data_IF_140098708787
#
_entry.id   IF_140098708787
#
_cell.length_a   1.000
_cell.length_b   1.000
_cell.length_c   1.000
_cell.angle_alpha   90.00
_cell.angle_beta   90.00
_cell.angle_gamma   90.00
#
_symmetry.space_group_name_H-M   'P 1'
#
loop_
_entity.id
_entity.type
_entity.pdbx_description
1 polymer ?
#
# COMPACT_ATOMS: atom_id res chain seq x y z
N UNK A 1 12.29 -7.80 -27.09
CA UNK A 1 10.85 -8.39 -26.65
C UNK A 1 10.18 -8.31 -24.97
N UNK A 2 9.20 -7.94 -25.03
CA UNK A 2 8.52 -7.59 -23.86
C UNK A 2 8.55 -8.73 -23.00
N UNK A 3 8.48 -8.48 -21.55
CA UNK A 3 8.24 -9.87 -20.85
C UNK A 3 7.01 -10.59 -20.76
N UNK A 4 5.56 -10.00 -21.99
CA UNK A 4 4.81 -10.39 -22.47
C UNK A 4 4.35 -11.71 -22.41
N UNK A 5 5.39 -12.61 -22.75
CA UNK A 5 5.05 -13.97 -23.10
C UNK A 5 5.16 -14.85 -22.38
N UNK A 6 5.02 -14.51 -21.03
CA UNK A 6 5.65 -15.49 -19.84
C UNK A 6 4.80 -15.97 -18.73
N UNK A 7 3.57 -15.32 -19.10
CA UNK A 7 2.81 -15.59 -17.56
C UNK A 7 1.56 -16.28 -17.69
N UNK A 8 1.18 -17.83 -17.80
CA UNK A 8 0.63 -18.21 -17.09
C UNK A 8 0.25 -17.80 -15.77
N UNK A 9 -0.41 -16.79 -15.45
CA UNK A 9 -0.46 -15.96 -13.85
C UNK A 9 -0.90 -16.93 -12.83
N UNK A 10 -0.10 -17.25 -12.12
CA UNK A 10 -0.59 -18.36 -11.20
C UNK A 10 -2.15 -18.25 -10.39
N UNK A 11 -2.71 -19.37 -10.51
CA UNK A 11 -3.97 -19.11 -10.10
C UNK A 11 -3.84 -19.18 -8.77
N UNK A 12 -3.63 -18.37 -7.46
CA UNK A 12 -4.05 -17.78 -6.29
C UNK A 12 -5.41 -17.54 -5.57
N UNK A 13 -5.58 -18.56 -4.47
CA UNK A 13 -6.60 -18.02 -3.76
C UNK A 13 -6.76 -17.05 -2.91
N UNK A 14 -5.60 -16.60 -2.42
CA UNK A 14 -5.01 -15.62 -1.96
C UNK A 14 -5.77 -14.36 -2.23
N UNK A 15 -5.99 -13.29 -1.24
CA UNK A 15 -6.91 -12.15 -1.27
C UNK A 15 -6.17 -10.92 -0.71
N UNK A 16 -6.09 -9.65 -1.49
CA UNK A 16 -6.29 -8.78 -0.68
C UNK A 16 -7.45 -7.66 -0.65
N UNK A 17 -8.08 -6.92 0.40
CA UNK A 17 -9.29 -5.81 0.95
C UNK A 17 -9.06 -5.13 0.09
N UNK A 18 -9.02 -4.91 -1.81
CA UNK A 18 -8.89 -3.46 -2.21
C UNK A 18 -10.07 -2.76 -2.45
N UNK A 19 -9.78 -1.59 -1.72
CA UNK A 19 -10.54 -0.14 -2.13
C UNK A 19 -10.56 0.04 -3.69
N UNK A 20 -9.12 0.50 -4.19
CA UNK A 20 -8.72 0.74 -5.60
C UNK A 20 -7.69 0.46 -5.50
N UNK A 21 -6.98 0.62 -6.83
CA UNK A 21 -5.41 0.46 -7.36
C UNK A 21 -5.63 1.24 -8.62
N UNK A 22 -4.18 1.75 -8.90
CA UNK A 22 -4.55 2.90 -10.47
C UNK A 22 -2.71 3.20 -10.07
N UNK A 23 -2.19 3.61 -11.51
CA UNK A 23 -0.67 3.71 -11.88
C UNK A 23 -1.31 5.62 -11.71
N UNK A 24 -0.21 6.26 -10.97
CA UNK A 24 -0.01 7.35 -10.93
C UNK A 24 1.92 8.37 -10.74
N UNK A 25 2.26 8.99 -10.04
CA UNK A 25 2.93 9.67 -9.55
C UNK A 25 2.82 10.29 -8.12
N UNK A 26 4.00 8.97 -7.21
CA UNK A 26 4.26 9.31 -5.87
C UNK A 26 4.40 11.47 -5.59
N UNK A 27 3.54 11.56 -4.86
CA UNK A 27 3.15 13.05 -4.24
C UNK A 27 3.62 13.36 -2.50
N UNK A 28 4.40 12.10 -1.89
CA UNK A 28 4.84 12.29 -0.47
C UNK A 28 6.32 11.69 -0.28
N UNK A 29 6.82 11.94 0.48
CA UNK A 29 7.99 11.19 0.65
C UNK A 29 9.09 11.75 0.29
N UNK A 30 10.61 10.41 0.41
CA UNK A 30 11.66 10.69 -0.53
C UNK A 30 11.83 10.47 -1.83
N UNK A 31 10.55 9.80 -2.18
CA UNK A 31 10.19 9.37 -3.54
C UNK A 31 9.32 10.11 -4.42
N UNK A 32 9.27 11.60 -3.80
CA UNK A 32 8.43 12.56 -4.58
C UNK A 32 8.22 12.73 -6.02
N UNK A 33 7.91 12.50 -7.04
CA UNK A 33 7.88 12.76 -8.07
C UNK A 33 7.95 11.38 -9.33
N UNK A 34 8.80 9.95 -8.57
CA UNK A 34 8.20 8.51 -9.03
C UNK A 34 7.41 8.21 -9.54
N UNK A 35 7.33 7.14 -10.69
CA UNK A 35 6.50 6.67 -11.00
C UNK A 35 6.00 5.66 -10.21
N UNK A 36 4.48 5.54 -9.60
CA UNK A 36 3.75 4.41 -8.92
C UNK A 36 2.93 3.98 -8.70
N UNK A 37 2.57 3.10 -8.37
CA UNK A 37 1.40 1.93 -8.43
C UNK A 37 0.82 2.14 -7.14
N UNK A 38 -0.13 2.48 -6.66
CA UNK A 38 -1.23 3.04 -5.69
C UNK A 38 -1.94 1.91 -5.47
N UNK A 39 -1.68 1.21 -4.36
CA UNK A 39 -2.55 -0.08 -3.76
C UNK A 39 -3.48 0.48 -2.79
N UNK A 40 -4.55 0.45 -2.51
CA UNK A 40 -5.31 1.09 -1.43
C UNK A 40 -6.41 0.17 -0.63
N UNK A 41 -5.52 -0.50 0.43
CA UNK A 41 -6.64 -1.23 1.40
C UNK A 41 -7.94 -0.42 1.86
N UNK A 42 -8.71 -1.50 2.10
CA UNK A 42 -10.14 -1.08 2.89
C UNK A 42 -9.79 -1.07 4.36
N UNK A 43 -10.00 0.09 4.87
CA UNK A 43 -10.55 0.11 6.61
C UNK A 43 -9.24 1.18 6.86
N UNK A 44 -9.55 1.65 8.12
CA UNK A 44 -8.47 2.42 8.60
C UNK A 44 -8.82 2.37 10.56
N UNK A 45 -7.91 2.70 11.11
CA UNK A 45 -8.17 2.38 12.57
C UNK A 45 -8.01 3.84 12.79
N UNK A 46 -8.20 4.59 12.49
CA UNK A 46 -8.50 5.67 12.83
C UNK A 46 -9.91 6.54 12.01
N UNK A 47 -10.56 7.77 12.37
CA UNK A 47 -11.91 8.31 12.28
C UNK A 47 -11.15 9.83 11.97
N UNK A 48 -10.28 10.00 11.03
CA UNK A 48 -9.89 11.89 11.78
C UNK A 48 -11.21 12.28 10.77
N UNK A 49 -11.33 13.55 12.07
CA UNK A 49 -12.58 14.40 11.51
C UNK A 49 -13.26 14.12 12.12
N UNK A 50 -13.77 12.81 12.34
CA UNK A 50 -15.00 12.07 12.69
C UNK A 50 -15.96 11.84 11.31
N UNK A 51 -16.90 10.57 11.49
CA UNK A 51 -17.62 10.10 10.39
C UNK A 51 -18.57 11.50 9.43
N UNK A 52 -17.97 11.39 8.13
CA UNK A 52 -18.63 12.18 7.19
C UNK A 52 -18.21 13.76 7.69
N UNK A 53 -17.21 13.72 8.21
CA UNK A 53 -16.89 15.23 8.73
C UNK A 53 -17.58 15.53 9.96
N UNK A 54 -17.83 14.53 11.11
CA UNK A 54 -18.71 15.05 12.24
C UNK A 54 -17.88 16.24 12.96
N UNK A 55 -16.76 15.09 13.51
CA UNK A 55 -16.13 16.35 14.65
C UNK A 55 -15.62 17.70 14.15
N UNK A 56 -15.40 17.81 12.44
CA UNK A 56 -15.13 19.16 11.78
C UNK A 56 -16.74 19.93 11.82
N UNK A 57 -17.57 19.50 11.85
CA UNK A 57 -19.07 20.25 11.89
C UNK A 57 -19.14 20.62 13.09
N UNK A 58 -18.12 19.94 14.30
CA UNK A 58 -19.02 20.34 15.88
C UNK A 58 -17.38 21.21 16.18
N UNK A 59 -16.67 21.51 15.49
CA UNK A 59 -15.52 22.53 15.80
C UNK A 59 -14.39 21.94 16.45
N UNK A 60 -14.34 20.49 16.74
CA UNK A 60 -13.35 19.42 17.16
C UNK A 60 -12.09 19.41 16.44
N UNK A 61 -12.28 19.07 15.00
CA UNK A 61 -11.47 19.07 14.26
C UNK A 61 -11.53 20.37 13.50
N UNK A 62 -9.95 20.30 12.45
CA UNK A 62 -10.46 21.41 11.80
C UNK A 62 -10.53 20.79 10.00
N UNK A 63 -10.06 19.62 9.84
CA UNK A 63 -10.54 18.90 8.38
C UNK A 63 -11.09 17.39 9.08
N UNK A 64 -11.61 16.57 7.65
CA UNK A 64 -11.43 15.30 7.76
C UNK A 64 -10.88 14.53 7.06
N UNK A 65 -11.20 13.21 6.76
CA UNK A 65 -10.15 12.29 6.19
C UNK A 65 -10.55 12.37 4.94
N UNK A 66 -10.08 13.05 3.62
CA UNK A 66 -10.26 12.98 2.24
C UNK A 66 -10.82 11.89 1.83
N UNK A 67 -10.17 10.10 2.15
CA UNK A 67 -9.72 9.12 1.31
C UNK A 67 -11.19 8.44 2.41
N UNK A 68 -11.86 9.00 3.14
CA UNK A 68 -12.65 8.03 3.96
C UNK A 68 -14.04 7.29 3.12
N UNK A 69 -14.93 8.04 1.83
CA UNK A 69 -15.17 7.41 0.92
C UNK A 69 -14.92 6.16 0.63
N UNK A 70 -13.63 6.06 0.20
CA UNK A 70 -12.56 5.17 -0.49
C UNK A 70 -12.46 4.07 0.13
N UNK A 71 -11.82 3.93 1.34
CA UNK A 71 -11.30 3.11 1.95
C UNK A 71 -12.79 2.47 3.30
N UNK A 72 -13.20 3.02 2.89
CA UNK A 72 -14.63 2.30 3.76
C UNK A 72 -15.08 1.53 2.64
N UNK A 73 -14.80 1.30 1.31
CA UNK A 73 -15.25 0.85 0.34
C UNK A 73 -14.18 -0.16 0.33
N UNK A 74 -14.40 -1.62 0.05
CA UNK A 74 -13.57 -2.44 -0.96
C UNK A 74 -14.05 -3.84 -0.75
N UNK A 75 -13.46 -4.55 -2.09
CA UNK A 75 -13.80 -6.11 -2.50
C UNK A 75 -12.45 -6.92 -2.45
N UNK A 76 -12.56 -8.02 -1.50
CA UNK A 76 -11.39 -9.49 -1.62
C UNK A 76 -11.26 -9.26 -3.20
N UNK A 77 -9.87 -9.61 -3.76
CA UNK A 77 -9.60 -9.18 -4.73
C UNK A 77 -8.39 -10.65 -4.67
N UNK A 78 -8.69 -11.48 -5.88
CA UNK A 78 -7.09 -12.32 -5.46
C UNK A 78 -5.55 -11.55 -6.22
N UNK A 79 -4.56 -11.71 -5.66
CA UNK A 79 -3.66 -11.32 -5.82
C UNK A 79 -3.35 -11.24 -7.34
N UNK A 80 -3.68 -11.88 -8.38
CA UNK A 80 -3.24 -11.53 -9.85
C UNK A 80 -3.99 -10.81 -10.05
N UNK A 81 -4.94 -9.82 -9.85
CA UNK A 81 -5.75 -8.90 -10.15
C UNK A 81 -4.83 -8.00 -10.19
N UNK A 82 -3.43 -7.45 -9.23
CA UNK A 82 -2.78 -6.46 -9.62
C UNK A 82 -1.71 -6.76 -10.67
N UNK A 83 -1.02 -7.86 -10.79
CA UNK A 83 -0.38 -8.33 -11.81
C UNK A 83 -1.14 -7.96 -13.47
N UNK A 84 -2.47 -8.43 -13.29
CA UNK A 84 -3.50 -8.70 -14.41
C UNK A 84 -3.30 -6.86 -14.87
N UNK A 85 -3.73 -6.11 -13.78
CA UNK A 85 -3.82 -4.63 -14.31
C UNK A 85 -2.19 -3.80 -14.47
N UNK A 86 -1.64 -4.75 -14.35
CA UNK A 86 0.60 -4.30 -14.79
C UNK A 86 0.57 -4.86 -16.20
N UNK A 87 -0.01 -6.30 -16.04
CA UNK A 87 0.59 -6.53 -17.90
C UNK A 87 -0.61 -5.55 -19.11
N UNK A 88 -1.79 -5.28 -18.41
CA UNK A 88 -2.93 -4.34 -19.08
C UNK A 88 -2.22 -3.34 -19.37
N UNK A 89 -1.61 -2.28 -18.30
CA UNK A 89 -0.82 -0.84 -18.19
C UNK A 89 0.24 -1.36 -18.86
N UNK A 90 1.00 -2.46 -19.36
CA UNK A 90 2.67 -2.31 -19.70
C UNK A 90 3.64 -2.32 -18.93
N UNK A 91 3.24 -2.03 -17.69
CA UNK A 91 4.18 -1.89 -16.80
C UNK A 91 4.72 -2.99 -15.55
N UNK A 92 4.33 -3.71 -15.66
CA UNK A 92 4.87 -4.95 -15.34
C UNK A 92 6.88 -5.40 -14.97
N UNK A 93 7.30 -5.12 -15.97
CA UNK A 93 8.66 -4.78 -16.20
C UNK A 93 9.25 -3.43 -15.55
N UNK A 94 8.29 -2.50 -15.14
CA UNK A 94 8.86 -1.85 -14.18
C UNK A 94 8.76 -1.71 -12.83
N UNK A 95 7.64 -2.61 -12.95
CA UNK A 95 7.29 -2.52 -11.36
C UNK A 95 8.30 -3.86 -10.73
N UNK A 96 8.62 -4.68 -11.37
CA UNK A 96 9.63 -5.49 -11.08
C UNK A 96 11.08 -5.37 -10.46
N UNK A 97 11.08 -4.64 -11.72
CA UNK A 97 12.69 -3.65 -11.97
C UNK A 97 12.92 -2.51 -10.76
N UNK A 98 11.41 -2.15 -9.94
CA UNK A 98 12.09 -1.06 -9.15
C UNK A 98 11.64 0.15 -9.89
N UNK A 99 11.36 0.67 -10.99
CA UNK A 99 11.24 1.93 -11.81
C UNK A 99 9.68 2.31 -11.88
N UNK A 100 8.84 1.74 -11.15
CA UNK A 100 7.32 2.05 -10.53
C UNK A 100 7.67 1.56 -9.43
N UNK A 101 7.54 2.33 -8.14
CA UNK A 101 7.24 1.70 -6.58
C UNK A 101 5.89 1.64 -6.59
N UNK A 102 5.93 0.27 -5.65
CA UNK A 102 4.58 -0.10 -5.03
C UNK A 102 4.04 0.61 -3.61
N UNK A 103 3.02 1.61 -3.59
CA UNK A 103 2.26 2.39 -2.93
C UNK A 103 1.60 1.71 -2.22
N UNK A 104 1.74 0.71 -1.05
CA UNK A 104 0.85 0.10 -0.08
C UNK A 104 0.28 1.61 0.64
N UNK A 105 -1.16 2.00 0.62
CA UNK A 105 -1.84 2.84 1.32
C UNK A 105 -3.59 2.48 1.37
N UNK A 106 -4.25 3.54 1.71
CA UNK A 106 -5.44 3.50 1.68
C UNK A 106 -6.04 4.22 2.67
N UNK A 107 -6.66 3.05 3.65
CA UNK A 107 -7.20 4.01 5.17
C UNK A 107 -5.66 3.71 6.35
N UNK A 108 -5.58 2.43 6.60
CA UNK A 108 -4.44 1.78 7.25
C UNK A 108 -3.56 1.09 6.72
N UNK A 109 -2.45 0.91 6.05
CA UNK A 109 -2.37 -0.60 5.64
C UNK A 109 -1.22 -1.07 6.41
N UNK A 110 -0.82 -1.04 7.68
CA UNK A 110 0.25 -0.99 8.57
C UNK A 110 -0.92 -1.47 9.81
N UNK A 111 -2.08 -2.19 9.54
CA UNK A 111 -3.36 -2.86 10.84
C UNK A 111 -2.80 -4.08 10.46
N UNK A 112 -2.75 -5.17 11.58
CA UNK A 112 -2.22 -6.57 11.92
C UNK A 112 -2.78 -7.14 10.35
N UNK A 113 -4.07 -7.46 10.33
CA UNK A 113 -4.62 -7.98 9.16
C UNK A 113 -4.04 -7.68 7.57
N UNK A 114 -3.60 -6.59 7.18
CA UNK A 114 -3.33 -6.23 6.09
C UNK A 114 -1.68 -6.00 6.18
N UNK A 115 -1.22 -6.07 7.00
CA UNK A 115 0.24 -6.67 7.33
C UNK A 115 0.93 -8.35 6.78
N UNK A 116 -0.33 -8.77 7.16
CA UNK A 116 -0.29 -10.58 6.83
C UNK A 116 -0.36 -10.33 5.23
N UNK A 117 -1.42 -9.87 4.24
CA UNK A 117 -1.90 -9.72 3.43
C UNK A 117 -0.68 -9.46 2.38
N UNK A 118 -0.38 -8.14 2.79
CA UNK A 118 0.84 -7.17 1.41
C UNK A 118 2.26 -8.27 1.96
N UNK A 119 2.84 -9.21 3.10
CA UNK A 119 3.27 -9.89 3.07
C UNK A 119 3.63 -11.45 2.20
N UNK A 120 2.12 -11.65 2.51
CA UNK A 120 2.06 -12.48 1.79
C UNK A 120 1.48 -12.34 0.19
N UNK A 121 1.21 -11.16 -0.12
CA UNK A 121 0.98 -10.97 -1.45
C UNK A 121 2.76 -10.95 -2.05
N UNK A 122 3.61 -9.60 -1.44
CA UNK A 122 5.16 -9.62 -1.57
C UNK A 122 5.92 -11.04 -1.96
N UNK A 123 5.60 -12.28 -0.96
CA UNK A 123 6.47 -13.69 -1.17
C UNK A 123 6.09 -14.34 -2.49
N UNK A 124 4.58 -14.53 -2.67
CA UNK A 124 3.34 -14.84 -4.02
C UNK A 124 4.41 -14.05 -5.03
N UNK A 125 4.42 -12.92 -5.04
CA UNK A 125 4.78 -12.30 -6.36
C UNK A 125 6.39 -11.90 -6.74
N UNK A 126 7.15 -12.60 -5.72
CA UNK A 126 8.88 -12.82 -5.75
C UNK A 126 8.53 -14.36 -6.06
N UNK A 127 7.73 -15.18 -5.52
CA UNK A 127 8.24 -16.78 -5.67
C UNK A 127 8.06 -17.10 -7.17
N UNK A 128 6.52 -16.40 -8.08
CA UNK A 128 6.01 -16.82 -9.12
C UNK A 128 6.79 -16.12 -10.03
N UNK A 129 7.24 -14.70 -9.77
CA UNK A 129 8.02 -13.81 -11.03
C UNK A 129 9.75 -13.69 -11.39
N UNK A 130 10.30 -14.15 -9.50
CA UNK A 130 11.70 -13.08 -9.65
C UNK A 130 12.40 -14.06 -10.73
N UNK A 131 12.58 -15.52 -10.64
CA UNK A 131 13.46 -16.24 -11.87
C UNK A 131 12.93 -15.90 -13.04
N UNK A 132 11.71 -16.45 -13.12
CA UNK A 132 11.27 -16.16 -14.82
C UNK A 132 12.03 -14.48 -15.53
N UNK A 133 11.42 -13.44 -14.33
CA UNK A 133 12.15 -12.18 -14.65
C UNK A 133 13.63 -12.01 -15.04
N UNK A 134 14.82 -13.00 -14.30
CA UNK A 134 15.92 -12.84 -14.41
C UNK A 134 16.37 -13.49 -15.73
N UNK A 135 15.83 -14.90 -15.64
CA UNK A 135 16.02 -15.55 -16.62
C UNK A 135 15.73 -14.69 -18.50
N UNK A 136 14.83 -14.15 -17.98
CA UNK A 136 14.33 -13.74 -19.20
C UNK A 136 14.93 -12.68 -19.61
N UNK A 137 15.07 -11.50 -19.03
CA UNK A 137 15.78 -10.08 -19.07
C UNK A 137 17.34 -10.08 -18.89
N UNK A 138 17.80 -11.36 -17.98
CA UNK A 138 19.11 -10.89 -17.41
C UNK A 138 18.96 -9.90 -16.20
N UNK A 139 18.21 -9.61 -15.35
CA UNK A 139 17.86 -8.39 -14.99
C UNK A 139 17.43 -8.94 -13.76
N UNK A 140 18.25 -8.64 -12.49
CA UNK A 140 17.47 -8.94 -11.28
C UNK A 140 16.16 -8.60 -10.53
N UNK A 141 15.43 -9.12 -10.31
CA UNK A 141 13.98 -8.60 -9.40
C UNK A 141 14.65 -7.92 -8.38
N UNK A 142 14.01 -6.58 -8.22
CA UNK A 142 14.44 -5.28 -7.50
C UNK A 142 12.79 -4.62 -7.35
N UNK A 143 11.63 -5.37 -6.75
CA UNK A 143 10.70 -4.36 -6.90
C UNK A 143 10.60 -3.37 -5.13
N UNK A 144 10.25 -2.45 -5.50
CA UNK A 144 10.39 -1.03 -4.46
C UNK A 144 9.02 -1.07 -3.87
N UNK A 145 8.99 -0.73 -2.40
CA UNK A 145 7.78 -1.01 -1.75
C UNK A 145 7.76 -0.02 -0.49
N UNK A 146 6.62 1.13 -0.97
CA UNK A 146 6.21 2.02 -0.12
C UNK A 146 5.09 1.55 0.79
N UNK A 147 5.12 2.10 1.96
CA UNK A 147 3.77 1.83 2.88
C UNK A 147 3.73 3.61 3.50
N UNK A 148 2.26 3.86 2.91
CA UNK A 148 1.99 5.55 3.73
C UNK A 148 1.42 5.04 4.72
N UNK A 149 1.28 5.13 5.80
CA UNK A 149 0.88 5.01 7.23
C UNK A 149 0.26 6.12 8.25
N UNK A 150 -0.42 6.10 9.06
CA UNK A 150 -0.83 7.19 9.89
C UNK A 150 0.09 6.80 11.65
N UNK A 151 1.20 6.00 11.54
CA UNK A 151 2.45 5.32 12.51
C UNK A 151 1.44 4.84 13.76
N UNK A 152 0.58 4.88 13.65
CA UNK A 152 -0.40 4.23 15.21
C UNK A 152 -0.29 2.85 15.10
N UNK A 153 0.30 1.95 14.15
CA UNK A 153 -0.12 0.36 14.37
C UNK A 153 1.74 0.14 14.21
N UNK A 154 2.27 -0.85 15.26
CA UNK A 154 3.40 -1.22 14.81
C UNK A 154 3.83 -2.58 13.70
N UNK A 155 4.92 -1.99 12.79
CA UNK A 155 5.09 -2.91 11.66
C UNK A 155 5.77 -3.82 12.36
N UNK A 156 5.49 -5.04 11.91
CA UNK A 156 6.04 -6.10 12.47
C UNK A 156 7.57 -6.84 11.20
N UNK A 157 8.36 -7.46 12.13
CA UNK A 157 9.32 -7.80 10.75
C UNK A 157 9.59 -8.36 9.95
N UNK A 158 8.53 -9.30 9.12
CA UNK A 158 8.04 -9.57 8.32
C UNK A 158 7.76 -9.02 6.98
N UNK A 159 6.82 -7.84 7.42
CA UNK A 159 6.38 -6.54 6.39
C UNK A 159 7.97 -5.57 6.89
N UNK A 160 8.01 -5.03 7.73
CA UNK A 160 9.79 -4.43 7.88
C UNK A 160 10.66 -5.34 7.01
N UNK A 161 10.74 -5.63 6.84
CA UNK A 161 12.20 -6.40 6.02
C UNK A 161 11.73 -6.15 4.42
N UNK A 162 10.42 -6.28 4.04
CA UNK A 162 10.06 -6.25 2.74
C UNK A 162 9.40 -4.68 2.25
N UNK A 163 10.02 -3.52 3.21
CA UNK A 163 9.64 -1.80 2.58
C UNK A 163 10.75 -1.53 2.59
N UNK A 164 11.10 -0.75 1.73
CA UNK A 164 12.25 -0.28 1.16
C UNK A 164 12.19 1.45 1.83
N UNK A 165 10.56 1.50 1.88
CA UNK A 165 10.46 3.44 2.60
C UNK A 165 9.39 3.23 3.29
N UNK A 166 9.20 4.06 4.42
CA UNK A 166 8.27 4.34 5.17
C UNK A 166 8.30 6.09 5.30
N UNK A 167 6.41 6.62 4.68
CA UNK A 167 5.67 7.76 5.06
C UNK A 167 5.18 7.75 5.81
N UNK A 168 5.54 8.21 7.08
CA UNK A 168 4.47 8.09 8.03
C UNK A 168 3.96 9.49 8.19
N UNK A 169 2.67 10.15 7.94
CA UNK A 169 2.01 11.10 8.46
C UNK A 169 1.23 11.05 9.53
N UNK A 170 1.72 11.45 10.77
CA UNK A 170 1.23 11.48 12.37
C UNK A 170 0.46 12.53 12.20
N UNK A 171 -0.76 11.81 12.85
CA UNK A 171 -2.22 12.76 12.98
C UNK A 171 -1.97 13.67 13.94
N UNK A 172 -1.99 14.95 13.93
CA UNK A 172 -1.89 15.53 15.22
C UNK A 172 -3.44 15.93 15.78
N UNK A 173 -3.29 17.01 17.36
CA UNK A 173 -4.66 17.12 17.61
C UNK A 173 -5.51 17.65 16.41
N UNK A 174 -5.65 18.35 15.67
CA UNK A 174 -6.43 19.13 14.81
C UNK A 174 -7.23 18.06 14.29
N UNK A 175 -7.23 16.78 14.10
CA UNK A 175 -7.83 15.75 13.20
C UNK A 175 -8.83 15.25 14.07
N UNK A 176 -9.00 15.69 15.33
CA UNK A 176 -10.26 15.74 16.79
C UNK A 176 -10.05 13.96 16.99
N UNK A 177 -9.27 13.29 17.03
CA UNK A 177 -8.55 12.42 17.40
C UNK A 177 -7.57 12.22 18.92
N UNK A 178 -7.95 11.40 19.69
CA UNK A 178 -7.53 11.59 21.22
C UNK A 178 -6.27 11.02 21.04
N UNK A 179 -5.31 11.72 21.66
CA UNK A 179 -3.84 11.70 21.78
C UNK A 179 -3.24 10.52 21.58
N UNK A 180 -3.64 9.14 22.54
CA UNK A 180 -3.50 8.10 22.84
C UNK A 180 -3.98 7.35 21.23
N UNK A 181 -4.65 7.42 20.69
CA UNK A 181 -5.07 6.62 19.52
C UNK A 181 -4.10 7.31 18.07
N UNK A 182 -4.07 8.18 18.60
CA UNK A 182 -3.19 9.34 16.89
C UNK A 182 -1.18 9.05 17.54
N UNK A 183 -0.97 8.59 18.71
CA UNK A 183 0.32 9.04 19.38
C UNK A 183 0.86 7.51 19.78
N UNK A 184 1.27 6.77 19.35
CA UNK A 184 1.58 5.32 19.93
C UNK A 184 3.12 5.45 19.54
N UNK A 185 3.62 5.92 20.75
CA UNK A 185 5.13 5.91 20.97
C UNK A 185 6.64 4.93 20.25
N UNK A 186 6.01 3.58 20.51
CA UNK A 186 6.56 1.97 20.56
C UNK A 186 6.34 1.92 19.03
N UNK A 187 5.36 2.99 18.15
CA UNK A 187 5.08 2.69 16.66
C UNK A 187 5.77 3.27 15.76
N UNK A 188 6.57 4.34 16.44
CA UNK A 188 6.98 5.32 16.46
C UNK A 188 8.40 5.89 16.35
N UNK A 189 8.84 4.61 17.23
CA UNK A 189 10.57 4.99 17.57
C UNK A 189 11.30 3.56 17.05
N UNK A 190 10.16 2.90 16.13
CA UNK A 190 10.99 1.43 15.60
C UNK A 190 11.66 2.12 13.61
#
# INVERSE_FOLDING_TARGET
MGFRNIVDIAETTNTLNLSEHFYSVQCEGASTGYPAYFIRLKGCNLMCGGKDGSLMKEGKATWWCDSEAVWRQGVKKPFKTLVDSWLEQEILDWVISGRVHLIWTGGEPTMKKHQADITGFLNWFYDEYADTYAMQTGKQYNVFNEVETNGTQFINDKLWTQLDQINCSVKLSNSGMRRNKRIVNESLER
#
